data_IF_703110654525
#
_entry.id   IF_703110654525
#
_cell.length_a   1.000
_cell.length_b   1.000
_cell.length_c   1.000
_cell.angle_alpha   90.00
_cell.angle_beta   90.00
_cell.angle_gamma   90.00
#
_symmetry.space_group_name_H-M   'P 1'
#
loop_
_entity.id
_entity.type
_entity.pdbx_description
1 polymer ?
#
# COMPACT_ATOMS: atom_id res chain seq x y z
N UNK A 1 37.30 -7.19 19.13
CA UNK A 1 36.06 -6.35 18.26
C UNK A 1 35.61 -5.54 18.87
N UNK A 2 36.51 -4.48 18.22
CA UNK A 2 36.61 -2.89 18.85
C UNK A 2 34.78 -2.35 18.73
N UNK A 3 34.33 -2.37 20.00
CA UNK A 3 32.91 -1.46 20.21
C UNK A 3 33.19 0.08 19.63
N UNK A 4 34.64 0.35 19.26
CA UNK A 4 34.58 1.85 19.28
C UNK A 4 33.98 2.06 17.83
N UNK A 5 34.31 1.33 16.62
CA UNK A 5 33.46 1.38 15.16
C UNK A 5 32.41 1.42 15.35
N UNK A 6 31.83 0.63 16.11
CA UNK A 6 29.64 1.07 15.55
C UNK A 6 29.47 2.25 16.52
N UNK A 7 29.94 2.41 17.17
CA UNK A 7 29.64 4.08 17.95
C UNK A 7 29.82 5.15 17.00
N UNK A 8 31.13 5.32 15.94
CA UNK A 8 31.48 6.42 14.94
C UNK A 8 30.33 5.78 13.76
N UNK A 9 30.43 4.76 13.15
CA UNK A 9 29.51 4.70 11.97
C UNK A 9 27.80 5.29 12.60
N UNK A 10 27.50 4.96 13.34
CA UNK A 10 26.20 5.59 14.23
C UNK A 10 26.47 6.63 14.58
N UNK A 11 26.53 7.62 14.47
CA UNK A 11 27.20 9.07 15.00
C UNK A 11 27.44 9.14 13.46
N UNK A 12 28.23 8.61 12.24
CA UNK A 12 28.14 9.36 10.65
C UNK A 12 26.44 9.23 9.97
N UNK A 13 26.01 8.45 10.22
CA UNK A 13 24.46 7.76 9.82
C UNK A 13 24.15 9.29 10.12
N UNK A 14 23.64 9.32 11.73
CA UNK A 14 22.77 10.32 12.25
C UNK A 14 23.31 11.99 11.44
N UNK A 15 24.40 12.45 11.74
CA UNK A 15 24.83 13.58 10.76
C UNK A 15 24.90 13.46 9.49
N UNK A 16 24.41 12.08 8.29
CA UNK A 16 23.96 12.44 7.02
C UNK A 16 22.51 12.08 7.23
N UNK A 17 21.60 11.45 7.57
CA UNK A 17 19.99 11.70 7.92
C UNK A 17 19.79 13.54 8.26
N UNK A 18 20.38 14.12 9.61
CA UNK A 18 20.18 15.37 9.55
C UNK A 18 20.91 16.52 8.65
N UNK A 19 21.53 16.00 7.99
CA UNK A 19 22.30 17.07 6.70
C UNK A 19 21.23 16.62 5.81
N UNK A 20 20.53 15.73 5.41
CA UNK A 20 19.79 15.36 4.48
C UNK A 20 18.52 16.04 4.56
N UNK A 21 18.09 15.75 5.62
CA UNK A 21 16.73 16.38 6.05
C UNK A 21 16.78 18.04 5.90
N UNK A 22 17.69 18.43 6.86
CA UNK A 22 18.07 20.01 6.73
C UNK A 22 17.83 20.34 5.20
N UNK A 23 18.63 19.47 4.27
CA UNK A 23 18.54 19.93 2.76
C UNK A 23 17.23 20.02 2.02
N UNK A 24 16.44 18.53 2.33
CA UNK A 24 14.92 18.16 1.78
C UNK A 24 14.15 19.65 2.26
N UNK A 25 14.15 19.54 3.38
CA UNK A 25 13.75 21.15 4.07
C UNK A 25 13.75 22.48 2.84
N UNK A 26 15.23 22.55 2.88
CA UNK A 26 15.29 23.87 1.94
C UNK A 26 14.56 23.47 0.63
N UNK A 27 14.32 22.70 0.12
CA UNK A 27 14.27 22.05 -1.37
C UNK A 27 12.61 22.92 -1.89
N UNK A 28 11.82 22.33 -0.59
CA UNK A 28 10.16 22.48 -0.67
C UNK A 28 9.72 23.72 -1.12
N UNK A 29 10.41 24.89 -1.01
CA UNK A 29 9.68 26.57 -1.62
C UNK A 29 10.06 27.08 -2.68
N UNK A 30 10.28 26.28 -4.18
CA UNK A 30 10.78 26.17 -5.26
C UNK A 30 9.57 25.38 -6.18
N UNK A 31 8.34 25.42 -5.95
CA UNK A 31 7.60 24.81 -6.81
C UNK A 31 6.63 26.23 -7.35
N UNK A 32 6.66 26.71 -8.63
CA UNK A 32 5.84 27.56 -9.75
C UNK A 32 4.29 27.05 -9.40
N UNK A 33 3.41 27.66 -9.50
CA UNK A 33 2.17 27.48 -9.48
C UNK A 33 1.84 27.28 -10.43
N UNK A 34 0.80 25.92 -11.23
CA UNK A 34 0.23 26.03 -12.43
C UNK A 34 -0.70 26.76 -12.59
N UNK A 35 -0.98 26.90 -13.75
CA UNK A 35 -1.74 28.36 -14.15
C UNK A 35 -2.83 27.38 -14.89
N UNK A 36 -3.95 27.59 -14.48
CA UNK A 36 -5.40 26.82 -14.67
C UNK A 36 -5.30 26.89 -16.34
N UNK A 37 -5.68 25.47 -17.07
CA UNK A 37 -6.14 24.93 -17.88
C UNK A 37 -7.62 25.16 -17.92
N UNK A 38 -8.38 25.38 -19.10
CA UNK A 38 -9.73 25.37 -19.08
C UNK A 38 -10.41 23.78 -19.41
N UNK A 39 -11.61 23.76 -18.51
CA UNK A 39 -13.08 22.79 -18.47
C UNK A 39 -13.38 22.52 -19.76
N UNK A 40 -13.13 21.16 -20.38
CA UNK A 40 -13.88 20.96 -21.58
C UNK A 40 -15.05 20.34 -21.29
N UNK A 41 -16.23 20.80 -22.14
CA UNK A 41 -17.47 20.36 -22.28
C UNK A 41 -18.22 19.12 -22.84
N UNK A 42 -18.83 18.58 -22.57
CA UNK A 42 -19.62 16.96 -22.57
C UNK A 42 -19.92 17.06 -23.77
N UNK A 43 -20.59 15.57 -24.25
CA UNK A 43 -21.55 15.24 -25.41
C UNK A 43 -22.18 14.03 -24.90
N UNK A 44 -23.31 14.61 -24.74
CA UNK A 44 -24.52 13.16 -24.32
C UNK A 44 -24.19 12.16 -25.35
N UNK A 45 -24.46 11.03 -25.40
CA UNK A 45 -24.79 9.94 -26.11
C UNK A 45 -25.48 8.78 -25.13
N UNK A 46 -26.54 8.99 -24.74
CA UNK A 46 -27.75 7.70 -24.52
C UNK A 46 -28.62 7.53 -25.48
N UNK A 47 -28.44 6.82 -26.67
CA UNK A 47 -29.74 6.67 -27.26
C UNK A 47 -29.72 4.87 -27.44
N UNK A 48 -31.16 5.18 -26.82
CA UNK A 48 -31.69 3.64 -27.38
C UNK A 48 -31.28 2.53 -27.29
N UNK A 49 -31.69 1.55 -26.93
CA UNK A 49 -31.93 0.00 -26.98
C UNK A 49 -33.23 -0.76 -26.68
N UNK A 50 -33.68 -0.77 -27.87
CA UNK A 50 -35.29 -1.16 -27.69
C UNK A 50 -35.44 -2.92 -26.55
N UNK A 51 -36.52 -2.58 -25.94
CA UNK A 51 -37.36 -3.79 -25.40
C UNK A 51 -37.12 -5.14 -25.80
N UNK A 52 -37.09 -6.42 -25.25
CA UNK A 52 -36.74 -7.52 -25.86
C UNK A 52 -37.89 -8.40 -25.34
N UNK A 53 -38.83 -9.14 -26.11
CA UNK A 53 -40.49 -9.52 -25.50
C UNK A 53 -39.99 -10.85 -24.72
N UNK A 54 -40.66 -11.09 -23.56
CA UNK A 54 -40.67 -12.76 -22.76
C UNK A 54 -41.59 -13.75 -23.66
N UNK A 55 -41.04 -14.65 -23.93
CA UNK A 55 -41.58 -15.69 -24.11
C UNK A 55 -41.22 -17.31 -23.10
N UNK A 56 -42.12 -17.70 -22.72
CA UNK A 56 -41.79 -19.05 -21.89
C UNK A 56 -42.83 -19.82 -22.30
N UNK A 57 -43.08 -20.82 -22.54
CA UNK A 57 -42.70 -22.24 -21.25
C UNK A 57 -41.94 -23.18 -21.40
N UNK A 58 -41.65 -23.97 -20.89
CA UNK A 58 -40.64 -25.35 -20.56
C UNK A 58 -41.61 -26.72 -20.88
N UNK A 59 -41.09 -27.76 -21.03
CA UNK A 59 -40.35 -28.93 -19.93
C UNK A 59 -39.43 -29.24 -20.18
N UNK A 60 -39.18 -30.24 -19.22
CA UNK A 60 -38.37 -31.51 -18.71
C UNK A 60 -36.88 -31.70 -20.07
N UNK A 61 -35.49 -31.42 -19.28
CA UNK A 61 -35.08 -32.59 -18.43
C UNK A 61 -34.09 -32.43 -17.72
N UNK A 62 -34.13 -32.80 -16.69
CA UNK A 62 -32.84 -33.29 -15.86
C UNK A 62 -31.77 -33.91 -16.53
N UNK A 63 -30.44 -33.92 -16.15
CA UNK A 63 -30.05 -33.87 -14.62
C UNK A 63 -29.09 -32.69 -14.38
N UNK A 64 -29.36 -32.26 -12.82
CA UNK A 64 -28.30 -31.79 -12.22
C UNK A 64 -26.78 -32.38 -12.24
N UNK A 65 -25.72 -32.07 -12.27
CA UNK A 65 -25.17 -30.43 -11.10
C UNK A 65 -23.84 -30.28 -12.64
N UNK A 66 -23.91 -28.88 -12.62
CA UNK A 66 -22.17 -28.01 -12.50
C UNK A 66 -22.50 -26.88 -11.57
N UNK A 67 -22.22 -27.14 -10.33
CA UNK A 67 -22.01 -26.40 -9.40
C UNK A 67 -21.13 -25.37 -10.08
N UNK A 68 -21.40 -23.94 -10.01
CA UNK A 68 -20.29 -22.79 -10.46
C UNK A 68 -19.20 -23.38 -9.51
N UNK A 69 -18.17 -23.16 -10.87
CA UNK A 69 -16.73 -23.09 -10.39
C UNK A 69 -16.51 -21.87 -9.24
N UNK A 70 -16.39 -21.64 -7.98
CA UNK A 70 -15.80 -20.59 -7.23
C UNK A 70 -14.15 -20.92 -7.56
N UNK A 71 -13.90 -19.55 -7.72
CA UNK A 71 -12.44 -19.59 -7.87
C UNK A 71 -12.11 -20.48 -6.92
N UNK A 72 -10.79 -20.85 -7.01
CA UNK A 72 -10.45 -22.23 -5.93
C UNK A 72 -9.96 -21.38 -5.11
N UNK A 73 -10.60 -21.93 -3.53
CA UNK A 73 -10.34 -20.89 -2.63
C UNK A 73 -8.78 -20.76 -1.92
N UNK A 74 -8.53 -19.73 -2.08
CA UNK A 74 -7.05 -19.68 -2.03
C UNK A 74 -6.93 -19.89 -0.35
N UNK A 75 -5.84 -20.90 -0.07
CA UNK A 75 -6.35 -21.80 0.90
C UNK A 75 -6.54 -21.21 2.24
N UNK A 76 -7.56 -21.16 2.49
CA UNK A 76 -7.77 -20.62 4.14
C UNK A 76 -7.20 -21.02 5.10
N UNK A 77 -6.19 -20.49 4.99
CA UNK A 77 -5.14 -21.54 6.32
C UNK A 77 -3.55 -20.71 6.25
N UNK A 78 -3.27 -20.50 4.85
CA UNK A 78 -1.67 -19.78 5.05
C UNK A 78 -1.45 -19.02 5.05
N UNK A 79 -1.72 -18.34 6.30
CA UNK A 79 -1.76 -16.76 6.59
C UNK A 79 -0.71 -16.07 5.72
N UNK A 80 -0.88 -15.02 5.01
CA UNK A 80 0.13 -14.21 4.29
C UNK A 80 1.24 -13.77 4.89
N UNK A 81 2.82 -13.90 4.63
CA UNK A 81 3.51 -13.60 5.12
C UNK A 81 3.17 -11.88 5.40
N UNK A 82 3.09 -11.41 4.57
CA UNK A 82 3.06 -9.97 4.74
C UNK A 82 1.70 -9.10 5.16
N UNK A 83 0.98 -10.48 5.34
CA UNK A 83 -0.76 -9.91 6.74
C UNK A 83 -0.15 -10.39 7.87
N UNK A 84 0.60 -11.02 7.94
CA UNK A 84 1.59 -11.15 9.76
C UNK A 84 2.22 -10.07 10.03
N UNK A 85 2.87 -9.39 9.12
CA UNK A 85 4.04 -8.60 9.29
C UNK A 85 3.06 -7.10 9.44
N UNK A 86 1.90 -7.33 8.58
CA UNK A 86 0.89 -5.68 9.01
C UNK A 86 0.29 -5.99 10.35
N UNK A 87 -0.21 -6.90 10.35
CA UNK A 87 -0.82 -7.03 11.73
C UNK A 87 0.54 -7.08 13.10
N UNK A 88 1.27 -7.50 13.23
CA UNK A 88 2.70 -7.27 13.88
C UNK A 88 2.81 -5.82 13.95
N UNK A 89 2.79 -4.79 12.50
CA UNK A 89 2.83 -3.07 12.89
C UNK A 89 1.62 -2.55 13.61
N UNK A 90 0.64 -3.11 13.23
CA UNK A 90 -0.39 -2.20 13.88
C UNK A 90 -0.78 -2.83 15.47
N UNK A 91 -0.47 -3.92 15.80
CA UNK A 91 -0.07 -4.03 17.05
C UNK A 91 1.05 -3.62 17.76
N UNK A 92 2.18 -3.36 16.76
CA UNK A 92 3.13 -1.95 17.63
C UNK A 92 2.59 -0.85 18.03
N UNK A 93 2.22 -0.08 17.02
CA UNK A 93 1.51 1.35 16.51
C UNK A 93 0.06 1.38 17.45
N UNK A 94 -0.42 0.12 18.16
CA UNK A 94 -1.67 0.32 19.56
C UNK A 94 -2.70 0.10 18.08
N UNK A 95 -2.79 -0.50 17.13
CA UNK A 95 -4.12 -0.47 16.06
C UNK A 95 -4.02 1.26 15.34
N UNK A 96 -3.09 1.92 15.77
CA UNK A 96 -3.23 2.85 14.73
C UNK A 96 -2.71 2.67 13.26
N UNK A 97 -3.87 2.40 12.42
CA UNK A 97 -3.48 2.38 10.99
C UNK A 97 -2.84 3.54 10.35
N UNK A 98 -3.57 4.74 10.05
CA UNK A 98 -1.92 6.03 9.76
C UNK A 98 -1.32 6.04 10.28
N UNK A 99 -0.63 5.91 11.16
CA UNK A 99 0.56 5.68 11.46
C UNK A 99 1.45 4.66 11.09
N UNK A 100 0.92 3.30 10.79
CA UNK A 100 1.38 1.57 10.00
C UNK A 100 1.53 2.17 8.74
N UNK A 101 0.58 3.19 8.57
CA UNK A 101 0.76 3.53 6.29
C UNK A 101 1.75 4.44 6.23
N UNK A 102 1.97 5.63 7.30
CA UNK A 102 2.89 6.02 7.13
C UNK A 102 4.25 6.03 7.20
N UNK A 103 4.55 4.96 8.09
CA UNK A 103 5.86 4.05 8.46
C UNK A 103 6.34 3.37 7.07
N UNK A 104 5.14 2.62 6.33
CA UNK A 104 5.52 1.72 5.21
C UNK A 104 5.93 2.89 4.35
N UNK A 105 4.97 4.13 3.89
CA UNK A 105 5.68 5.02 2.80
C UNK A 105 6.70 5.30 2.79
N UNK A 106 7.19 5.89 4.36
CA UNK A 106 8.21 6.42 4.66
C UNK A 106 9.60 5.60 4.12
N UNK A 107 9.35 4.20 4.65
CA UNK A 107 10.20 3.22 4.01
C UNK A 107 9.97 3.34 2.54
N UNK A 108 9.42 3.26 1.73
CA UNK A 108 8.75 3.42 0.35
C UNK A 108 9.73 4.30 -0.73
N UNK A 109 10.21 5.39 0.08
CA UNK A 109 10.30 6.64 0.09
C UNK A 109 12.05 6.26 -0.04
N UNK A 110 12.61 5.76 1.00
CA UNK A 110 13.63 5.82 1.55
C UNK A 110 13.73 4.20 0.38
N UNK A 111 13.42 3.39 0.14
CA UNK A 111 13.95 2.35 -0.74
C UNK A 111 13.07 1.74 -1.89
N UNK A 112 13.27 2.77 -2.63
CA UNK A 112 11.94 2.77 -3.88
C UNK A 112 12.29 1.26 -4.45
N UNK A 113 12.31 0.24 -4.45
CA UNK A 113 12.04 -1.22 -5.31
C UNK A 113 12.35 -1.90 -4.23
N UNK A 114 12.23 -1.98 -3.18
CA UNK A 114 11.91 -2.96 -1.81
C UNK A 114 10.80 -3.30 -1.74
N UNK A 115 10.42 -5.05 -1.40
CA UNK A 115 9.21 -5.62 -2.02
C UNK A 115 8.54 -5.14 -0.74
N UNK A 116 6.97 -5.22 -0.28
CA UNK A 116 6.11 -4.84 0.55
C UNK A 116 6.58 -5.36 1.69
N UNK A 117 6.60 -6.44 2.06
CA UNK A 117 7.15 -7.34 3.24
C UNK A 117 8.26 -6.50 4.10
N UNK A 118 9.16 -6.40 3.16
CA UNK A 118 10.76 -5.38 3.50
C UNK A 118 10.08 -4.24 3.97
N UNK A 119 9.59 -4.05 3.64
CA UNK A 119 9.24 -2.48 3.46
C UNK A 119 8.34 -2.31 5.07
N UNK A 120 7.45 -3.43 5.56
CA UNK A 120 6.57 -3.67 6.49
C UNK A 120 7.59 -3.90 7.85
N UNK A 121 8.84 -4.54 7.38
CA UNK A 121 10.01 -5.26 8.55
C UNK A 121 10.82 -3.80 8.88
N UNK A 122 11.17 -3.24 8.02
CA UNK A 122 11.95 -1.84 7.95
C UNK A 122 10.98 -1.02 8.89
N UNK A 123 9.77 -0.90 8.74
CA UNK A 123 8.58 -0.13 9.87
C UNK A 123 8.64 -0.23 11.05
N UNK A 124 8.29 -1.55 11.11
CA UNK A 124 8.74 -2.73 12.68
C UNK A 124 9.80 -2.18 13.38
N UNK A 125 10.94 -2.36 12.63
CA UNK A 125 12.23 -2.11 13.29
C UNK A 125 12.68 -0.88 13.78
N UNK A 126 12.02 -0.15 12.49
CA UNK A 126 11.89 1.72 12.77
C UNK A 126 11.26 2.31 14.42
N UNK A 127 9.97 1.45 13.86
CA UNK A 127 9.51 2.37 15.33
C UNK A 127 9.69 1.56 16.85
N UNK A 128 10.58 0.16 16.69
CA UNK A 128 10.56 -0.31 17.41
C UNK A 128 11.81 0.93 18.00
N UNK A 129 12.90 1.21 16.99
CA UNK A 129 14.33 1.75 17.41
C UNK A 129 13.34 3.31 18.02
N UNK A 130 12.71 3.51 17.37
CA UNK A 130 12.47 5.43 17.97
C UNK A 130 11.11 4.99 19.78
N UNK A 131 10.65 3.80 19.94
CA UNK A 131 9.93 3.92 21.13
C UNK A 131 10.73 2.66 22.14
N UNK A 132 12.20 2.75 21.63
CA UNK A 132 12.86 2.10 22.84
C UNK A 132 13.95 2.75 23.52
#
# INVERSE_FOLDING_TARGET
MDSALIGTLGVIILVVVIAAGAYALARRSARPRPKAAPRPAIPTEQKARPAQPQAAPRPDHAPTPRRPTAPPASPAGAADPEEQLHKALLRKVRGNRETAERLIQFEARKAPGASRSTLMRNAIERWEQDNR
#
